data_IF_670281980761
#
_entry.id   IF_670281980761
#
_cell.length_a   1.000
_cell.length_b   1.000
_cell.length_c   1.000
_cell.angle_alpha   90.00
_cell.angle_beta   90.00
_cell.angle_gamma   90.00
#
_symmetry.space_group_name_H-M   'P 1'
#
loop_
_entity.id
_entity.type
_entity.pdbx_description
1 polymer ?
#
# COMPACT_ATOMS: atom_id res chain seq x y z
N UNK A 1 36.08 13.12 -52.76
CA UNK A 1 36.27 13.58 -51.78
C UNK A 1 35.28 13.54 -51.19
N UNK A 2 35.37 13.22 -49.97
CA UNK A 2 34.18 12.58 -48.81
C UNK A 2 33.68 14.04 -48.16
N UNK A 3 32.11 14.22 -48.29
CA UNK A 3 31.03 15.06 -47.43
C UNK A 3 31.39 14.33 -46.17
N UNK A 4 31.68 15.26 -45.07
CA UNK A 4 31.86 14.92 -43.67
C UNK A 4 30.69 15.51 -42.94
N UNK A 5 30.00 13.34 -42.72
CA UNK A 5 28.67 13.67 -42.19
C UNK A 5 29.22 13.78 -40.76
N UNK A 6 28.84 14.87 -40.23
CA UNK A 6 28.83 15.41 -38.52
C UNK A 6 27.78 14.69 -37.85
N UNK A 7 28.75 13.71 -37.05
CA UNK A 7 27.88 13.31 -36.02
C UNK A 7 27.30 13.97 -34.98
N UNK A 8 25.98 14.01 -34.53
CA UNK A 8 25.44 14.43 -33.94
C UNK A 8 25.98 14.37 -32.33
N UNK A 9 26.40 15.72 -31.84
CA UNK A 9 26.99 15.96 -30.46
C UNK A 9 26.05 15.18 -29.76
N UNK A 10 26.58 14.62 -28.83
CA UNK A 10 25.69 13.43 -27.42
C UNK A 10 25.38 14.47 -26.71
N UNK A 11 24.11 15.11 -26.88
CA UNK A 11 23.78 16.00 -26.15
C UNK A 11 24.23 15.71 -24.44
N UNK A 12 24.79 16.26 -23.57
CA UNK A 12 25.12 15.94 -22.27
C UNK A 12 23.92 15.68 -20.97
N UNK A 13 24.58 14.62 -20.22
CA UNK A 13 23.47 14.03 -19.74
C UNK A 13 22.52 14.93 -18.82
N UNK A 14 21.23 14.88 -18.82
CA UNK A 14 20.55 15.72 -18.18
C UNK A 14 19.96 14.92 -17.21
N UNK A 15 20.08 15.55 -15.71
CA UNK A 15 20.46 14.25 -14.53
C UNK A 15 19.03 15.12 -13.72
N UNK A 16 18.36 16.25 -14.18
CA UNK A 16 17.70 17.59 -13.69
C UNK A 16 16.26 16.40 -13.70
N UNK A 17 15.53 16.24 -15.00
CA UNK A 17 14.54 15.40 -15.27
C UNK A 17 14.40 13.89 -13.78
N UNK A 18 15.67 13.33 -13.28
CA UNK A 18 15.78 12.18 -12.64
C UNK A 18 15.65 13.01 -11.13
N UNK A 19 16.10 14.09 -10.96
CA UNK A 19 15.70 14.55 -9.47
C UNK A 19 14.47 15.23 -9.57
N UNK A 20 14.01 16.22 -10.64
CA UNK A 20 12.89 16.84 -10.27
C UNK A 20 11.35 15.77 -10.13
N UNK A 21 11.38 14.45 -10.98
CA UNK A 21 10.83 13.50 -10.30
C UNK A 21 11.02 12.61 -9.65
N UNK A 22 11.98 12.17 -8.47
CA UNK A 22 12.52 11.48 -7.32
C UNK A 22 12.02 12.55 -6.58
N UNK A 23 11.99 13.89 -5.98
CA UNK A 23 11.84 14.85 -5.85
C UNK A 23 10.07 14.92 -5.57
N UNK A 24 9.84 15.32 -6.55
CA UNK A 24 8.12 15.90 -6.66
C UNK A 24 7.35 14.50 -6.39
N UNK A 25 7.75 12.65 -6.57
CA UNK A 25 7.42 11.68 -6.17
C UNK A 25 7.45 11.51 -5.08
N UNK A 26 8.52 11.68 -3.96
CA UNK A 26 8.78 11.29 -2.92
C UNK A 26 8.13 12.92 -1.58
N UNK A 27 7.32 13.98 -2.26
CA UNK A 27 6.47 15.29 -1.50
C UNK A 27 5.16 14.50 -1.65
N UNK A 28 4.72 14.09 -3.28
CA UNK A 28 3.42 13.38 -3.41
C UNK A 28 3.15 12.52 -2.74
N UNK A 29 4.02 11.11 -2.29
CA UNK A 29 4.20 10.16 -0.97
C UNK A 29 4.15 10.27 0.00
N UNK A 30 4.96 11.78 0.64
CA UNK A 30 4.90 11.73 2.10
C UNK A 30 3.28 12.60 2.16
N UNK A 31 2.74 13.17 1.20
CA UNK A 31 1.73 14.03 1.61
C UNK A 31 0.58 12.83 1.55
N UNK A 32 0.62 11.64 0.46
CA UNK A 32 -0.55 10.75 0.63
C UNK A 32 -0.66 9.95 1.81
N UNK A 33 0.73 10.04 2.36
CA UNK A 33 0.93 9.11 3.58
C UNK A 33 0.15 9.99 4.93
N UNK A 34 0.29 11.33 4.80
CA UNK A 34 -0.23 12.49 5.55
C UNK A 34 -2.21 12.28 5.37
N UNK A 35 -2.58 12.18 4.25
CA UNK A 35 -4.02 12.34 4.04
C UNK A 35 -4.52 10.50 4.42
N UNK A 36 -3.38 9.62 4.38
CA UNK A 36 -4.11 8.32 5.05
C UNK A 36 -4.00 8.45 6.91
N UNK A 37 -3.74 9.30 7.65
CA UNK A 37 -3.65 9.63 8.51
C UNK A 37 -5.04 10.43 8.97
N UNK A 38 -4.84 12.03 8.04
CA UNK A 38 -5.91 12.23 8.66
C UNK A 38 -7.49 12.59 8.23
N UNK A 39 -7.43 11.52 7.09
CA UNK A 39 -8.42 11.73 6.48
C UNK A 39 -9.74 11.14 7.35
N UNK A 40 -9.19 9.37 7.78
CA UNK A 40 -10.07 8.78 8.66
C UNK A 40 -10.18 9.55 10.16
N UNK A 41 -9.29 10.49 10.64
CA UNK A 41 -9.41 11.03 11.86
C UNK A 41 -10.47 12.36 11.69
N UNK A 42 -10.91 12.90 10.58
CA UNK A 42 -10.90 13.92 9.72
C UNK A 42 -12.54 13.76 10.18
N UNK A 43 -12.98 12.22 9.06
CA UNK A 43 -14.22 11.85 9.29
C UNK A 43 -14.91 11.67 10.48
N UNK A 44 -13.84 11.27 11.64
CA UNK A 44 -14.72 10.94 13.38
C UNK A 44 -14.59 12.14 13.61
N UNK A 45 -14.09 13.04 13.74
CA UNK A 45 -14.09 14.46 14.75
C UNK A 45 -15.32 14.84 13.78
N UNK A 46 -15.35 15.21 12.66
CA UNK A 46 -16.76 16.15 11.93
C UNK A 46 -18.26 15.37 12.27
N UNK A 47 -17.70 14.02 12.04
CA UNK A 47 -18.99 13.04 12.23
C UNK A 47 -19.53 12.08 13.15
N UNK A 48 -18.48 12.24 14.24
CA UNK A 48 -18.94 11.10 14.95
C UNK A 48 -19.03 9.55 15.45
N UNK A 49 -18.28 9.41 14.04
CA UNK A 49 -19.42 8.03 13.98
C UNK A 49 -18.29 6.64 13.36
N UNK A 50 -17.79 6.08 13.84
CA UNK A 50 -16.82 4.88 13.24
C UNK A 50 -17.82 3.98 12.44
N UNK A 51 -18.88 4.22 11.97
CA UNK A 51 -19.60 3.49 11.11
C UNK A 51 -19.37 4.17 9.79
N UNK A 52 -19.23 5.74 9.52
CA UNK A 52 -19.38 6.47 8.55
C UNK A 52 -17.54 6.45 8.17
N UNK A 53 -16.69 6.37 9.45
CA UNK A 53 -15.19 6.26 9.06
C UNK A 53 -15.01 5.03 8.29
N UNK A 54 -15.25 3.65 8.69
CA UNK A 54 -15.43 2.42 7.86
C UNK A 54 -15.78 2.26 6.45
N UNK A 55 -17.41 2.98 5.86
CA UNK A 55 -17.48 3.40 4.76
C UNK A 55 -16.60 4.04 4.40
N UNK A 56 -15.69 5.42 5.11
CA UNK A 56 -14.96 5.91 3.90
C UNK A 56 -13.46 4.92 3.63
N UNK A 57 -13.24 4.37 4.53
CA UNK A 57 -12.11 3.29 4.45
C UNK A 57 -12.48 2.19 3.20
N UNK A 58 -13.48 1.95 3.36
CA UNK A 58 -14.12 1.06 2.17
C UNK A 58 -14.04 1.65 1.09
N UNK A 59 -14.38 2.74 1.20
CA UNK A 59 -14.55 3.82 -0.40
C UNK A 59 -12.70 4.22 -0.82
N UNK A 60 -12.19 4.31 -0.22
CA UNK A 60 -10.32 4.51 -0.11
C UNK A 60 -10.35 3.30 -0.99
N UNK A 61 -10.67 2.28 -0.57
CA UNK A 61 -9.87 0.94 -1.18
C UNK A 61 -10.28 0.44 -2.32
N UNK A 62 -12.08 0.70 -2.76
CA UNK A 62 -12.52 0.31 -3.48
C UNK A 62 -12.23 0.65 -5.05
N UNK A 63 -11.67 1.52 -5.49
CA UNK A 63 -10.94 2.04 -6.53
C UNK A 63 -10.01 1.28 -7.04
N UNK A 64 -8.71 1.30 -6.00
CA UNK A 64 -7.56 0.66 -5.87
C UNK A 64 -7.86 -0.95 -6.49
N UNK A 65 -9.40 -2.09 -6.28
CA UNK A 65 -9.21 -2.83 -7.12
C UNK A 65 -9.57 -2.51 -8.58
N UNK A 66 -10.75 -1.33 -8.32
CA UNK A 66 -11.28 -1.26 -10.29
C UNK A 66 -10.16 -1.50 -11.22
N UNK A 67 -9.35 -0.08 -10.67
CA UNK A 67 -8.13 0.21 -11.54
C UNK A 67 -6.90 -0.42 -11.44
N UNK A 68 -6.81 -1.79 -10.55
CA UNK A 68 -5.70 -2.86 -10.49
C UNK A 68 -6.30 -3.81 -11.88
N UNK A 69 -7.47 -3.47 -12.18
CA UNK A 69 -7.63 -4.45 -13.53
C UNK A 69 -7.76 -3.72 -14.89
N UNK A 70 -7.87 -2.37 -14.28
CA UNK A 70 -7.85 -1.26 -15.56
C UNK A 70 -6.64 -0.59 -15.91
N UNK A 71 -5.98 -0.52 -15.05
CA UNK A 71 -5.05 0.67 -14.93
C UNK A 71 -3.94 0.44 -15.83
N UNK A 72 -3.14 -0.64 -15.92
CA UNK A 72 -2.28 -0.78 -17.16
C UNK A 72 -2.79 -0.19 -18.74
N UNK A 73 -3.81 -1.17 -18.57
CA UNK A 73 -5.01 -0.45 -19.90
C UNK A 73 -4.42 1.01 -20.34
N UNK A 74 -5.56 1.64 -19.09
CA UNK A 74 -5.48 3.16 -19.32
C UNK A 74 -3.55 3.96 -19.38
N UNK A 75 -3.00 3.54 -18.78
CA UNK A 75 -1.53 3.63 -18.73
C UNK A 75 -0.92 3.94 -20.16
N UNK A 76 -0.87 2.61 -20.34
CA UNK A 76 -0.58 2.17 -21.53
C UNK A 76 -0.92 3.16 -23.20
N UNK A 77 -2.32 3.26 -23.39
CA UNK A 77 -3.13 3.80 -23.93
C UNK A 77 -2.91 5.41 -23.94
N UNK A 78 -3.15 6.04 -22.91
CA UNK A 78 -2.63 7.40 -22.37
C UNK A 78 -1.76 7.72 -22.55
N UNK A 79 -0.31 7.44 -22.06
CA UNK A 79 0.82 7.21 -21.61
C UNK A 79 1.26 7.96 -20.24
N UNK A 80 2.63 7.13 -19.92
CA UNK A 80 2.95 7.59 -18.81
C UNK A 80 2.73 8.52 -17.94
N UNK A 81 3.73 9.39 -18.51
CA UNK A 81 3.63 11.15 -17.87
C UNK A 81 2.14 11.50 -17.87
N UNK A 82 1.55 11.34 -18.66
CA UNK A 82 -0.21 12.05 -18.73
C UNK A 82 -0.82 11.13 -17.53
N UNK A 83 -0.58 10.33 -17.32
CA UNK A 83 -1.47 9.56 -16.11
C UNK A 83 -1.11 9.63 -15.10
N UNK A 84 0.34 10.11 -14.73
CA UNK A 84 0.98 10.78 -13.49
C UNK A 84 0.32 11.85 -13.30
N UNK A 85 0.62 12.55 -14.41
CA UNK A 85 0.19 14.34 -13.70
C UNK A 85 -1.06 14.24 -14.07
N UNK A 86 -2.15 13.68 -14.59
CA UNK A 86 -3.95 13.24 -14.46
C UNK A 86 -4.15 12.99 -12.68
N UNK A 87 -3.36 11.49 -12.36
CA UNK A 87 -3.71 11.08 -11.08
C UNK A 87 -3.08 12.06 -10.03
N UNK A 88 -2.20 12.85 -9.91
CA UNK A 88 -1.75 13.99 -9.12
C UNK A 88 -3.06 14.89 -8.97
N UNK A 89 -3.39 15.70 -10.13
CA UNK A 89 -4.83 16.50 -10.22
C UNK A 89 -5.77 16.22 -9.56
N UNK A 90 -6.14 15.20 -10.36
CA UNK A 90 -7.56 14.74 -9.69
C UNK A 90 -7.17 14.50 -8.15
N UNK A 91 -6.21 13.56 -7.49
CA UNK A 91 -6.43 13.54 -6.57
C UNK A 91 -6.32 14.82 -5.40
N UNK A 92 -5.43 15.85 -5.63
CA UNK A 92 -5.07 17.06 -5.43
C UNK A 92 -6.31 18.07 -5.38
N UNK A 93 -7.16 17.67 -6.78
CA UNK A 93 -8.24 18.19 -6.52
C UNK A 93 -9.22 18.24 -5.71
N UNK A 94 -9.57 16.73 -5.38
CA UNK A 94 -10.52 15.94 -4.69
C UNK A 94 -10.49 16.34 -3.73
N UNK A 95 -9.08 15.91 -2.50
CA UNK A 95 -8.37 16.32 -1.40
C UNK A 95 -8.42 17.84 -0.87
N UNK A 96 -8.82 19.07 -1.73
CA UNK A 96 -8.31 20.38 -1.50
C UNK A 96 -10.18 20.53 -1.30
N UNK A 97 -10.91 20.07 -1.98
CA UNK A 97 -12.15 20.39 -2.44
C UNK A 97 -13.24 19.86 -1.02
N UNK A 98 -12.33 18.70 0.11
CA UNK A 98 -13.00 18.32 1.00
C UNK A 98 -12.71 19.41 2.18
N UNK A 99 -11.98 19.89 2.84
CA UNK A 99 -11.93 21.19 3.66
C UNK A 99 -12.33 22.48 2.94
N UNK A 100 -12.24 23.20 1.85
CA UNK A 100 -13.19 23.80 1.50
C UNK A 100 -14.67 23.52 1.34
N UNK A 101 -15.64 22.68 1.25
CA UNK A 101 -16.54 23.12 0.91
C UNK A 101 -17.21 22.74 2.39
N UNK A 102 -16.29 22.12 3.36
CA UNK A 102 -16.68 21.89 5.04
C UNK A 102 -16.65 23.09 5.60
N UNK A 103 -15.76 24.24 5.28
CA UNK A 103 -15.24 25.50 5.59
C UNK A 103 -16.77 26.79 4.71
N UNK A 104 -17.25 26.44 3.96
CA UNK A 104 -17.64 27.18 3.02
C UNK A 104 -19.48 26.84 3.24
N UNK A 105 -19.92 25.63 2.27
CA UNK A 105 -21.35 25.36 2.15
C UNK A 105 -21.96 24.20 3.07
N UNK A 106 -20.29 23.91 4.09
CA UNK A 106 -21.07 22.60 4.30
C UNK A 106 -20.57 21.47 3.46
N UNK A 107 -20.02 20.27 4.33
CA UNK A 107 -19.74 19.07 3.85
C UNK A 107 -20.54 17.83 3.88
N UNK A 108 -21.39 17.28 2.95
CA UNK A 108 -22.46 16.55 2.70
C UNK A 108 -21.79 14.92 3.22
N UNK A 109 -22.12 14.04 3.57
CA UNK A 109 -20.91 12.32 3.90
C UNK A 109 -21.02 12.13 2.88
N UNK A 110 -22.38 11.72 2.01
CA UNK A 110 -22.07 11.51 0.47
C UNK A 110 -21.02 12.06 -0.43
N UNK A 111 -20.86 13.38 -0.13
CA UNK A 111 -20.25 14.21 -1.23
C UNK A 111 -18.56 14.09 -0.46
N UNK A 112 -18.54 13.85 0.76
CA UNK A 112 -17.06 13.44 0.81
C UNK A 112 -16.66 12.01 0.53
N UNK A 113 -17.34 10.93 0.73
CA UNK A 113 -17.14 9.80 -0.34
C UNK A 113 -16.98 9.95 -2.10
N UNK A 114 -17.60 10.96 -2.52
CA UNK A 114 -17.27 11.01 -3.67
C UNK A 114 -16.28 11.38 -4.11
N UNK A 115 -15.84 12.58 -3.32
CA UNK A 115 -14.16 13.31 -3.53
C UNK A 115 -12.82 12.21 -3.31
N UNK A 116 -13.50 11.67 -2.01
CA UNK A 116 -12.50 9.99 -1.38
C UNK A 116 -12.45 9.18 -2.67
N UNK A 117 -13.42 8.58 -3.24
CA UNK A 117 -13.01 7.89 -4.50
C UNK A 117 -12.84 8.37 -5.22
N UNK A 118 -13.07 9.71 -5.91
CA UNK A 118 -12.05 10.27 -6.86
C UNK A 118 -10.42 10.34 -6.64
N UNK A 119 -10.30 10.37 -5.59
CA UNK A 119 -8.91 10.79 -4.80
C UNK A 119 -8.09 9.42 -5.17
N UNK A 120 -8.74 8.47 -5.21
CA UNK A 120 -8.31 7.50 -4.78
C UNK A 120 -8.19 6.88 -6.57
N UNK A 121 -8.74 7.17 -7.18
CA UNK A 121 -9.17 6.81 -8.80
C UNK A 121 -8.32 6.21 -9.41
N UNK A 122 -7.36 7.44 -9.54
CA UNK A 122 -5.90 7.47 -10.47
C UNK A 122 -5.06 6.53 -9.39
N UNK A 123 -5.07 6.17 -8.02
CA UNK A 123 -3.73 6.24 -7.23
C UNK A 123 -2.86 5.33 -7.95
N UNK A 124 -3.27 3.97 -8.27
CA UNK A 124 -2.39 3.10 -8.64
C UNK A 124 -2.09 3.05 -9.94
N UNK A 125 -3.19 3.20 -11.32
CA UNK A 125 -2.28 3.93 -12.38
C UNK A 125 -1.10 4.72 -12.52
N UNK A 126 -1.32 5.76 -11.48
CA UNK A 126 -0.35 6.83 -11.25
C UNK A 126 1.12 6.29 -10.91
N UNK A 127 0.71 5.45 -9.89
CA UNK A 127 1.95 4.92 -9.52
C UNK A 127 2.90 4.05 -10.17
N UNK A 128 1.89 3.25 -11.32
CA UNK A 128 2.19 2.03 -12.23
C UNK A 128 3.22 2.95 -12.96
N UNK A 129 2.53 4.23 -13.76
CA UNK A 129 2.93 5.03 -14.91
C UNK A 129 4.59 5.30 -14.08
N UNK A 130 4.67 6.25 -13.04
CA UNK A 130 5.57 6.73 -12.31
C UNK A 130 6.92 5.62 -12.63
N UNK A 131 6.63 4.38 -11.84
CA UNK A 131 7.51 2.90 -11.98
C UNK A 131 8.09 3.39 -13.87
N UNK A 132 7.23 3.01 -14.61
CA UNK A 132 7.14 2.67 -16.06
C UNK A 132 8.05 3.94 -16.27
N UNK A 133 8.16 4.90 -16.49
CA UNK A 133 9.40 5.69 -16.48
C UNK A 133 10.50 6.28 -16.11
N UNK A 134 10.94 5.48 -14.92
CA UNK A 134 12.29 5.04 -14.66
C UNK A 134 13.28 4.55 -15.09
N UNK A 135 12.56 3.74 -16.37
CA UNK A 135 13.97 3.01 -17.30
C UNK A 135 14.52 4.33 -17.95
N UNK A 136 13.54 4.92 -19.05
CA UNK A 136 13.90 6.49 -19.85
C UNK A 136 14.45 7.62 -18.95
N UNK A 137 13.70 7.78 -17.93
CA UNK A 137 14.07 8.61 -16.92
C UNK A 137 16.39 8.32 -16.95
N UNK A 138 16.40 7.09 -16.71
CA UNK A 138 17.63 6.50 -16.53
C UNK A 138 18.81 6.57 -17.32
N UNK A 139 17.84 6.65 -18.84
CA UNK A 139 18.76 6.04 -20.18
C UNK A 139 19.12 7.90 -20.48
N UNK A 140 18.30 8.88 -19.63
CA UNK A 140 18.50 10.31 -20.28
C UNK A 140 19.42 10.73 -19.46
N UNK A 141 19.58 10.55 -18.17
CA UNK A 141 20.59 10.95 -17.45
C UNK A 141 21.90 10.18 -17.60
N UNK A 142 21.88 8.96 -18.16
CA UNK A 142 23.44 8.54 -18.45
C UNK A 142 23.23 7.79 -17.50
N UNK A 143 22.65 7.65 -16.48
CA UNK A 143 22.93 6.83 -15.18
C UNK A 143 22.10 5.42 -15.20
N UNK A 144 22.98 4.77 -14.39
CA UNK A 144 22.65 3.01 -13.87
C UNK A 144 20.93 3.10 -13.41
N UNK A 145 20.60 2.03 -14.03
CA UNK A 145 19.26 1.72 -13.63
C UNK A 145 18.90 1.38 -12.26
N UNK A 146 19.99 0.97 -11.46
CA UNK A 146 19.68 -0.13 -10.14
C UNK A 146 19.68 1.45 -9.25
N UNK A 147 20.67 2.49 -9.05
CA UNK A 147 20.66 3.52 -8.50
C UNK A 147 19.24 4.54 -8.49
N UNK A 148 18.58 4.52 -9.43
CA UNK A 148 17.53 5.18 -9.75
C UNK A 148 16.53 4.70 -9.44
N UNK A 149 16.42 3.18 -9.25
CA UNK A 149 15.27 2.16 -9.07
C UNK A 149 15.09 2.44 -7.62
N UNK A 150 16.50 2.25 -6.61
CA UNK A 150 16.62 2.12 -5.39
C UNK A 150 16.16 3.71 -4.75
N UNK A 151 16.65 4.69 -5.45
CA UNK A 151 16.32 5.88 -4.88
C UNK A 151 14.52 6.24 -5.08
N UNK A 152 14.31 5.63 -6.45
CA UNK A 152 12.50 5.62 -6.09
C UNK A 152 12.00 4.78 -5.10
N UNK A 153 12.20 3.38 -4.90
CA UNK A 153 11.66 2.42 -3.96
C UNK A 153 11.92 3.12 -1.99
N UNK A 154 13.23 4.06 -1.95
CA UNK A 154 13.83 4.80 -1.03
C UNK A 154 12.99 5.66 -0.24
N UNK A 155 12.44 6.48 -1.63
CA UNK A 155 11.00 7.10 -1.25
C UNK A 155 10.12 7.04 -0.55
N UNK A 156 9.48 5.68 -1.36
CA UNK A 156 8.26 4.76 -0.90
C UNK A 156 8.28 4.40 0.89
N UNK A 157 9.16 3.81 1.23
CA UNK A 157 9.85 3.11 2.54
C UNK A 157 10.13 4.82 3.44
N UNK A 158 10.95 5.86 2.86
CA UNK A 158 10.78 7.39 3.36
C UNK A 158 9.53 8.06 3.86
N UNK A 159 8.20 7.79 3.09
CA UNK A 159 7.03 8.42 2.97
C UNK A 159 6.71 7.47 4.35
N UNK A 160 6.96 5.76 4.46
CA UNK A 160 5.86 4.74 5.52
C UNK A 160 6.58 5.18 6.95
N UNK A 161 7.65 5.66 6.87
CA UNK A 161 8.35 5.65 8.11
C UNK A 161 8.23 6.78 8.55
N UNK A 162 8.43 8.14 8.16
CA UNK A 162 8.16 9.45 8.48
C UNK A 162 6.94 10.41 8.72
N UNK A 163 6.28 9.86 7.30
CA UNK A 163 5.11 10.23 7.16
C UNK A 163 4.06 10.74 8.06
N UNK A 164 3.15 9.10 8.89
CA UNK A 164 2.39 8.49 9.72
C UNK A 164 2.90 9.86 10.66
N UNK A 165 3.79 9.52 11.94
CA UNK A 165 4.21 10.75 13.15
C UNK A 165 4.04 12.29 12.81
N UNK A 166 4.55 12.44 11.36
CA UNK A 166 4.59 13.97 10.82
C UNK A 166 3.00 14.31 10.84
N UNK A 167 2.07 13.32 10.12
CA UNK A 167 0.81 13.36 10.11
C UNK A 167 0.02 13.63 11.68
N UNK A 168 0.45 12.51 12.37
CA UNK A 168 -0.23 12.65 13.84
C UNK A 168 0.30 14.25 14.36
N UNK A 169 1.30 14.25 14.14
CA UNK A 169 1.79 16.14 14.92
C UNK A 169 1.03 17.26 14.41
N UNK A 170 1.22 17.14 12.55
CA UNK A 170 0.26 18.58 12.09
C UNK A 170 -1.22 18.45 12.66
N UNK A 171 -1.78 17.00 12.66
CA UNK A 171 -3.25 17.13 13.08
C UNK A 171 -3.35 17.84 14.33
N UNK A 172 -2.38 17.42 15.22
CA UNK A 172 -2.33 17.93 16.37
C UNK A 172 -2.15 19.23 16.70
N UNK A 173 -1.25 19.72 16.13
CA UNK A 173 -1.32 21.69 15.75
C UNK A 173 -2.42 22.09 15.03
N UNK A 174 -2.81 22.00 13.62
CA UNK A 174 -3.33 22.59 13.42
C UNK A 174 -4.62 21.48 12.26
N UNK A 175 -4.77 21.08 12.66
CA UNK A 175 -6.30 20.17 12.60
C UNK A 175 -6.31 19.00 11.14
N UNK A 176 -6.73 17.92 11.04
CA UNK A 176 -6.64 16.87 10.44
C UNK A 176 -7.42 17.79 8.32
N UNK A 177 -8.03 18.96 9.27
CA UNK A 177 -8.59 19.53 7.31
C UNK A 177 -7.49 20.49 6.73
N UNK A 178 -6.85 21.01 7.21
CA UNK A 178 -5.20 21.36 7.47
C UNK A 178 -4.08 20.53 7.07
N UNK A 179 -4.13 19.47 6.91
CA UNK A 179 -3.18 18.52 6.67
C UNK A 179 -3.89 18.33 5.30
N UNK A 180 -5.10 17.87 5.26
CA UNK A 180 -5.60 17.54 3.81
C UNK A 180 -5.26 18.85 3.06
N UNK A 181 -5.12 20.00 3.30
CA UNK A 181 -4.95 21.40 2.44
C UNK A 181 -3.37 21.28 2.39
N UNK A 182 -2.30 20.96 2.82
CA UNK A 182 -0.86 20.98 2.66
C UNK A 182 -0.85 19.39 1.75
N UNK A 183 -1.59 17.90 2.01
CA UNK A 183 -1.09 17.11 1.00
C UNK A 183 -1.89 17.68 -0.47
N UNK A 184 -3.03 18.38 -0.57
CA UNK A 184 -3.21 18.73 -2.29
C UNK A 184 -2.17 19.80 -2.55
N UNK A 185 -1.37 20.12 -2.05
CA UNK A 185 -0.41 21.31 -2.85
C UNK A 185 0.99 20.31 -2.88
N UNK A 186 0.84 19.26 -2.38
CA UNK A 186 2.22 18.07 -2.26
C UNK A 186 1.81 17.32 -3.82
N UNK A 187 0.43 17.25 -4.32
CA UNK A 187 -0.08 16.54 -5.55
C UNK A 187 0.37 17.42 -6.78
N UNK A 188 0.04 19.22 -6.21
CA UNK A 188 0.13 20.29 -7.44
C UNK A 188 1.36 20.17 -7.78
N UNK A 189 2.86 20.16 -6.62
CA UNK A 189 4.21 20.02 -6.48
C UNK A 189 4.44 18.99 -7.55
N UNK A 190 4.31 18.03 -6.97
CA UNK A 190 4.49 16.52 -8.04
C UNK A 190 3.88 16.42 -9.20
N UNK A 191 3.02 17.10 -9.52
CA UNK A 191 2.59 17.28 -11.26
C UNK A 191 3.66 18.15 -11.98
N UNK A 192 3.73 19.70 -11.58
CA UNK A 192 4.52 20.32 -11.64
C UNK A 192 5.85 19.50 -12.01
N UNK A 193 6.62 19.09 -11.30
CA UNK A 193 7.75 18.58 -11.37
C UNK A 193 7.76 17.60 -12.23
N UNK A 194 6.56 16.62 -12.47
CA UNK A 194 6.66 15.56 -13.43
C UNK A 194 6.25 16.70 -14.89
N UNK A 195 5.62 17.51 -15.02
CA UNK A 195 5.09 18.07 -16.30
C UNK A 195 6.28 19.34 -16.67
N UNK A 196 6.67 19.92 -15.76
CA UNK A 196 7.84 20.59 -16.22
C UNK A 196 9.52 20.19 -16.40
N UNK A 197 9.90 19.15 -15.53
CA UNK A 197 11.16 18.29 -15.72
C UNK A 197 10.79 16.84 -17.14
N UNK A 198 9.62 16.05 -17.07
CA UNK A 198 9.80 15.10 -17.89
C UNK A 198 9.44 15.54 -19.36
N UNK A 199 10.49 15.41 -19.81
CA UNK A 199 10.00 15.14 -21.66
C UNK A 199 8.80 14.40 -22.45
N UNK A 200 7.82 15.00 -22.42
CA UNK A 200 6.41 14.06 -23.29
C UNK A 200 7.11 12.90 -24.29
N UNK A 201 8.63 13.71 -25.27
CA UNK A 201 8.68 12.67 -26.13
C UNK A 201 9.30 11.54 -25.87
N UNK A 202 9.83 11.37 -24.60
CA UNK A 202 10.34 10.33 -23.90
C UNK A 202 9.65 9.05 -24.27
N UNK A 203 8.10 8.90 -24.34
CA UNK A 203 7.21 8.30 -24.11
C UNK A 203 5.80 7.98 -25.01
N UNK A 204 6.85 7.77 -26.35
CA UNK A 204 5.65 7.58 -27.60
C UNK A 204 4.56 6.23 -26.97
N UNK A 205 3.32 6.64 -28.06
CA UNK A 205 2.24 5.89 -27.66
C UNK A 205 2.57 4.55 -28.08
N UNK A 206 2.55 3.39 -27.08
CA UNK A 206 2.34 2.28 -27.85
C UNK A 206 1.34 1.35 -27.62
N UNK A 207 1.03 0.81 -28.72
CA UNK A 207 -0.11 0.30 -28.99
C UNK A 207 -1.00 -0.73 -27.92
N UNK A 208 -1.67 -0.58 -27.46
CA UNK A 208 -2.20 -1.22 -26.34
C UNK A 208 -2.20 -2.68 -25.90
N UNK A 209 -1.83 -3.30 -24.98
CA UNK A 209 -1.66 -4.56 -25.01
C UNK A 209 -3.01 -5.37 -24.20
N UNK A 210 -4.00 -4.86 -24.57
CA UNK A 210 -5.21 -5.01 -23.84
C UNK A 210 -6.00 -5.66 -24.21
N UNK A 211 -5.69 -7.09 -24.43
CA UNK A 211 -6.74 -7.87 -24.76
C UNK A 211 -6.18 -9.08 -24.13
N UNK A 212 -5.47 -9.14 -22.99
CA UNK A 212 -5.38 -10.06 -22.32
C UNK A 212 -5.52 -10.27 -20.73
N UNK A 213 -6.08 -8.58 -20.13
CA UNK A 213 -6.46 -8.69 -18.42
C UNK A 213 -6.75 -9.92 -18.01
N UNK A 214 -8.29 -10.33 -18.23
CA UNK A 214 -8.88 -11.65 -18.42
C UNK A 214 -8.41 -12.81 -18.69
N UNK A 215 -7.70 -12.86 -19.45
CA UNK A 215 -6.83 -14.18 -19.76
C UNK A 215 -6.21 -14.60 -19.01
N UNK A 216 -5.15 -13.26 -18.48
CA UNK A 216 -4.21 -13.88 -17.68
C UNK A 216 -4.66 -13.94 -16.24
N UNK A 217 -5.77 -12.85 -15.70
CA UNK A 217 -6.13 -13.19 -14.36
C UNK A 217 -7.11 -14.82 -14.86
N UNK A 218 -7.53 -14.89 -15.50
CA UNK A 218 -8.04 -16.61 -15.80
C UNK A 218 -6.96 -17.44 -15.63
N UNK A 219 -5.95 -17.33 -16.39
CA UNK A 219 -4.75 -18.09 -16.46
C UNK A 219 -3.85 -18.26 -14.78
N UNK A 220 -3.93 -16.93 -14.47
CA UNK A 220 -3.06 -16.89 -12.78
C UNK A 220 -3.90 -17.48 -11.80
N UNK A 221 -5.50 -17.73 -12.29
CA UNK A 221 -6.61 -18.30 -10.89
C UNK A 221 -6.41 -19.89 -11.72
N UNK A 222 -6.14 -19.99 -13.03
CA UNK A 222 -6.01 -21.66 -12.65
C UNK A 222 -5.14 -22.32 -12.62
N UNK A 223 -3.91 -21.38 -12.31
CA UNK A 223 -2.54 -21.83 -12.08
C UNK A 223 -2.65 -22.24 -10.23
N UNK A 224 -3.34 -21.19 -9.91
CA UNK A 224 -3.40 -20.87 -7.86
C UNK A 224 -3.99 -22.28 -7.98
N UNK A 225 -5.22 -22.34 -8.29
CA UNK A 225 -6.07 -24.05 -8.31
C UNK A 225 -5.31 -24.89 -7.77
N UNK A 226 -4.31 -24.91 -9.25
CA UNK A 226 -3.63 -26.16 -9.42
C UNK A 226 -2.21 -26.45 -8.09
N UNK A 227 -2.39 -25.15 -7.34
CA UNK A 227 -1.06 -25.22 -6.34
C UNK A 227 -1.61 -25.30 -5.03
N UNK A 228 -2.17 -25.61 -4.52
CA UNK A 228 -2.99 -25.83 -2.89
C UNK A 228 -2.10 -24.82 -2.07
N UNK A 229 -0.27 -25.05 -1.75
CA UNK A 229 0.05 -24.15 -1.33
C UNK A 229 -0.09 -22.84 -1.70
N UNK A 230 0.05 -22.35 -2.75
CA UNK A 230 0.00 -20.65 -3.25
C UNK A 230 -1.89 -20.70 -3.38
N UNK A 231 -2.59 -21.29 -3.27
CA UNK A 231 -4.00 -21.25 -2.95
C UNK A 231 -4.49 -20.67 -1.25
N UNK A 232 -3.65 -21.63 -0.57
CA UNK A 232 -4.12 -21.94 0.86
C UNK A 232 -2.84 -20.29 1.63
N UNK A 233 -2.22 -19.58 1.33
CA UNK A 233 -1.65 -18.35 1.07
C UNK A 233 -1.93 -17.16 0.54
N UNK A 234 -2.55 -17.41 -0.56
CA UNK A 234 -3.27 -17.09 -1.12
C UNK A 234 -5.18 -16.33 -0.27
N UNK A 235 -5.83 -17.32 0.11
CA UNK A 235 -6.50 -17.63 0.90
C UNK A 235 -6.22 -17.16 2.13
N UNK A 236 -5.17 -17.34 2.86
CA UNK A 236 -4.80 -16.79 4.21
C UNK A 236 -4.57 -15.63 4.63
N UNK A 237 -3.95 -14.84 3.46
CA UNK A 237 -3.75 -13.68 3.26
C UNK A 237 -4.80 -12.57 3.26
N UNK A 238 -6.08 -12.93 2.47
CA UNK A 238 -7.22 -12.48 1.87
C UNK A 238 -7.83 -12.20 3.35
N UNK A 239 -7.63 -13.75 4.38
CA UNK A 239 -8.78 -13.22 5.70
C UNK A 239 -8.08 -12.79 6.55
N UNK A 240 -6.52 -12.48 6.63
CA UNK A 240 -5.98 -11.90 7.37
C UNK A 240 -5.66 -10.54 7.07
N UNK A 241 -6.02 -10.17 5.90
CA UNK A 241 -6.26 -8.93 5.36
C UNK A 241 -7.96 -8.26 5.67
N UNK A 242 -8.97 -9.14 6.07
CA UNK A 242 -9.75 -8.41 5.85
C UNK A 242 -10.22 -8.76 7.51
N UNK A 243 -9.16 -9.33 8.73
CA UNK A 243 -9.75 -9.22 10.46
C UNK A 243 -8.38 -7.88 10.21
N UNK A 244 -7.15 -7.95 9.48
CA UNK A 244 -6.24 -6.95 10.39
C UNK A 244 -6.09 -5.35 9.73
N UNK A 245 -6.41 -5.47 8.54
CA UNK A 245 -7.07 -4.12 7.44
C UNK A 245 -7.79 -2.86 8.72
N UNK A 246 -8.78 -3.69 9.24
CA UNK A 246 -9.50 -2.22 10.11
C UNK A 246 -8.96 -1.73 11.45
N UNK A 247 -7.40 -2.92 11.96
CA UNK A 247 -7.28 -2.47 12.77
C UNK A 247 -6.16 -1.13 12.82
N UNK A 248 -5.82 -0.74 11.86
CA UNK A 248 -4.97 0.67 10.93
C UNK A 248 -6.09 1.36 10.76
N UNK A 249 -6.90 1.15 10.22
CA UNK A 249 -7.98 2.30 9.28
C UNK A 249 -9.25 2.70 10.09
N UNK A 250 -9.59 2.20 11.30
CA UNK A 250 -10.50 1.69 11.88
C UNK A 250 -10.95 1.96 13.50
N UNK A 251 -10.01 1.15 14.10
CA UNK A 251 -10.11 1.10 15.20
C UNK A 251 -9.14 1.53 15.88
N UNK A 252 -7.83 1.94 15.75
CA UNK A 252 -6.68 2.39 16.17
C UNK A 252 -7.06 3.89 16.41
N UNK A 253 -7.48 5.06 15.32
CA UNK A 253 -8.10 6.03 14.98
C UNK A 253 -9.29 6.63 16.59
N UNK A 254 -10.36 5.31 16.29
CA UNK A 254 -11.20 5.18 17.34
C UNK A 254 -11.11 4.86 18.72
N UNK A 255 -10.22 4.28 18.95
CA UNK A 255 -9.55 3.85 20.51
C UNK A 255 -8.26 5.44 20.72
N UNK A 256 -8.07 5.91 19.90
CA UNK A 256 -7.13 6.93 20.16
C UNK A 256 -7.90 8.00 20.63
N UNK A 257 -9.00 8.70 19.97
CA UNK A 257 -9.65 9.38 20.07
C UNK A 257 -10.80 9.46 21.31
N UNK A 258 -11.16 8.01 21.60
CA UNK A 258 -11.82 8.12 22.51
C UNK A 258 -10.81 7.65 23.85
N UNK A 259 -9.87 7.47 23.95
CA UNK A 259 -9.54 7.43 25.07
C UNK A 259 -8.11 8.15 25.60
N UNK A 260 -7.70 9.23 24.60
CA UNK A 260 -6.54 10.52 25.05
C UNK A 260 -7.17 11.50 24.02
N UNK A 261 -7.91 11.30 22.87
CA UNK A 261 -8.59 12.61 21.71
C UNK A 261 -6.77 13.43 21.88
N UNK A 262 -5.82 12.41 21.37
CA UNK A 262 -4.52 13.10 20.90
C UNK A 262 -3.93 12.63 19.86
N UNK A 263 -4.06 13.04 18.70
CA UNK A 263 -3.71 12.86 17.13
C UNK A 263 -2.24 12.29 17.10
N UNK A 264 -1.45 12.96 17.90
CA UNK A 264 -0.07 13.07 18.26
C UNK A 264 0.19 11.31 18.64
N UNK A 265 -0.70 10.94 19.42
CA UNK A 265 -0.40 9.81 19.71
C UNK A 265 -0.75 8.22 18.41
N UNK A 266 -1.77 9.05 17.93
CA UNK A 266 -2.10 8.30 16.73
C UNK A 266 -0.61 7.78 15.84
N UNK A 267 -0.08 9.03 15.44
CA UNK A 267 0.92 9.10 14.45
C UNK A 267 2.12 8.44 14.84
N UNK A 268 2.47 8.40 16.42
CA UNK A 268 3.33 7.74 17.24
C UNK A 268 2.95 5.89 17.26
N UNK A 269 1.74 5.46 17.78
CA UNK A 269 1.23 3.95 17.24
C UNK A 269 1.85 3.81 15.37
N UNK A 270 1.57 4.37 14.92
CA UNK A 270 1.52 4.48 13.28
C UNK A 270 2.95 4.12 13.26
N UNK A 271 4.00 5.16 13.49
CA UNK A 271 5.32 4.96 13.53
C UNK A 271 5.93 3.92 14.10
N UNK A 272 5.55 3.13 15.79
CA UNK A 272 5.83 1.94 16.33
C UNK A 272 6.01 0.88 14.98
N UNK A 273 4.61 0.65 14.79
CA UNK A 273 4.33 -0.58 13.80
C UNK A 273 5.30 -0.34 12.67
N UNK A 274 5.52 0.67 12.02
CA UNK A 274 6.17 0.58 10.81
C UNK A 274 7.47 0.53 11.55
N UNK A 275 8.36 0.70 12.41
CA UNK A 275 9.58 0.63 12.95
C UNK A 275 9.64 -1.02 12.94
N UNK A 276 8.36 -1.55 13.72
CA UNK A 276 8.77 -2.91 14.33
C UNK A 276 9.21 -3.88 13.07
N UNK A 277 8.07 -3.70 11.91
CA UNK A 277 7.72 -4.55 10.65
C UNK A 277 8.76 -3.86 10.16
N UNK A 278 9.70 -2.94 10.49
CA UNK A 278 11.08 -2.42 9.17
C UNK A 278 12.20 -3.83 9.89
N UNK A 279 12.46 -3.52 11.43
CA UNK A 279 13.35 -3.96 12.37
C UNK A 279 12.69 -6.15 11.93
N UNK A 280 11.88 -6.85 11.86
CA UNK A 280 11.38 -7.85 11.84
C UNK A 280 12.13 -8.40 10.31
N UNK A 281 11.39 -7.08 9.17
CA UNK A 281 12.01 -7.86 7.81
C UNK A 281 13.63 -7.77 7.81
N UNK A 282 14.41 -6.77 8.07
CA UNK A 282 15.67 -6.97 8.23
C UNK A 282 16.25 -7.94 8.90
N UNK A 283 15.57 -8.44 10.28
CA UNK A 283 15.97 -10.01 10.98
C UNK A 283 15.79 -11.23 10.12
N UNK A 284 15.13 -11.18 8.92
CA UNK A 284 14.71 -12.60 8.21
C UNK A 284 15.23 -12.11 7.24
N UNK A 285 16.00 -11.03 6.84
CA UNK A 285 16.97 -11.14 5.89
C UNK A 285 17.78 -11.58 5.78
N UNK A 286 18.40 -11.22 6.85
CA UNK A 286 19.59 -11.64 7.80
C UNK A 286 20.09 -12.83 8.36
N UNK A 287 19.10 -13.49 8.86
CA UNK A 287 19.36 -14.46 10.07
C UNK A 287 17.85 -15.52 8.92
N UNK A 288 16.27 -15.20 8.49
CA UNK A 288 15.92 -16.27 7.91
C UNK A 288 16.40 -17.31 7.07
N UNK A 289 16.92 -17.22 6.88
CA UNK A 289 17.87 -18.43 5.71
C UNK A 289 18.45 -19.96 6.59
N UNK A 290 18.28 -19.33 8.44
CA UNK A 290 18.35 -20.33 9.28
C UNK A 290 17.48 -21.15 9.47
N UNK A 291 16.46 -20.44 9.43
CA UNK A 291 14.89 -20.93 10.11
C UNK A 291 14.11 -21.38 8.63
N UNK A 292 13.15 -22.47 8.63
CA UNK A 292 12.18 -23.51 8.62
C UNK A 292 10.87 -22.24 8.16
N UNK A 293 10.37 -22.19 6.64
CA UNK A 293 9.49 -20.93 6.62
C UNK A 293 7.81 -21.52 6.73
N UNK A 294 7.99 -23.00 7.45
CA UNK A 294 6.75 -22.89 7.81
C UNK A 294 6.50 -22.05 9.67
N UNK A 295 7.25 -22.81 10.50
CA UNK A 295 7.48 -22.49 11.99
C UNK A 295 7.35 -20.42 11.76
N UNK A 296 8.21 -20.27 10.93
CA UNK A 296 8.34 -18.45 10.59
C UNK A 296 7.11 -18.03 10.33
N UNK A 297 6.27 -18.71 9.40
CA UNK A 297 4.80 -18.05 8.67
C UNK A 297 3.86 -18.28 9.93
N UNK A 298 3.90 -19.06 11.05
CA UNK A 298 3.05 -19.75 11.18
C UNK A 298 3.08 -18.51 13.18
N UNK A 299 4.34 -18.38 13.63
CA UNK A 299 5.01 -17.68 14.50
C UNK A 299 4.71 -16.21 13.82
N UNK A 300 4.54 -15.98 13.11
CA UNK A 300 4.60 -14.42 12.31
C UNK A 300 3.18 -13.59 12.73
N UNK A 301 2.10 -14.56 12.14
CA UNK A 301 0.86 -14.42 12.21
C UNK A 301 0.63 -14.51 13.96
N UNK A 302 1.08 -15.50 14.47
CA UNK A 302 0.68 -15.67 15.83
C UNK A 302 0.86 -14.45 16.90
N UNK A 303 2.21 -13.93 16.62
CA UNK A 303 2.69 -13.00 17.30
C UNK A 303 2.47 -11.75 16.98
N UNK A 304 2.17 -11.25 15.66
CA UNK A 304 1.24 -10.12 14.88
C UNK A 304 -0.18 -9.57 15.95
N UNK A 305 -1.04 -10.54 17.06
CA UNK A 305 -1.57 -10.17 17.66
C UNK A 305 -1.94 -9.85 18.83
N UNK A 306 -0.54 -9.50 19.49
CA UNK A 306 -0.25 -9.17 20.64
C UNK A 306 -0.56 -7.80 20.45
N UNK A 307 -0.39 -6.60 19.46
CA UNK A 307 -1.15 -5.45 20.09
C UNK A 307 -2.24 -5.16 19.82
N UNK A 308 -3.41 -6.23 19.19
CA UNK A 308 -4.74 -6.20 19.28
C UNK A 308 -5.04 -6.67 20.55
N UNK A 309 -4.33 -8.06 21.42
CA UNK A 309 -4.43 -8.29 22.86
C UNK A 309 -3.97 -6.85 23.99
N UNK A 310 -2.53 -6.46 23.24
CA UNK A 310 -2.64 -5.67 24.26
C UNK A 310 -3.50 -4.01 24.30
N UNK A 311 -3.65 -3.88 23.11
CA UNK A 311 -5.42 -2.67 22.83
C UNK A 311 -6.48 -2.96 23.75
N UNK A 312 -6.59 -3.97 23.90
CA UNK A 312 -8.18 -4.74 24.55
C UNK A 312 -7.48 -4.40 26.39
N UNK A 313 -6.37 -4.68 26.99
CA UNK A 313 -6.01 -4.81 28.13
C UNK A 313 -5.37 -3.54 28.74
N UNK A 314 -4.79 -2.57 27.78
CA UNK A 314 -4.31 -1.72 28.02
C UNK A 314 -4.71 -0.24 27.50
N UNK A 315 -4.74 0.85 28.19
CA UNK A 315 -4.56 1.99 27.81
C UNK A 315 -3.19 3.14 27.79
N UNK A 316 -2.39 2.47 28.47
CA UNK A 316 -1.23 3.05 28.52
C UNK A 316 -0.13 3.12 26.88
N UNK A 317 0.41 3.86 26.83
CA UNK A 317 0.56 4.06 25.40
C UNK A 317 2.26 3.28 25.32
N UNK A 318 2.86 3.34 26.24
CA UNK A 318 4.50 2.48 26.29
C UNK A 318 4.11 1.49 26.00
N UNK A 319 3.09 0.91 26.76
CA UNK A 319 2.58 -0.78 26.48
C UNK A 319 2.14 -1.02 25.37
N UNK A 320 1.21 -0.03 24.70
CA UNK A 320 0.84 -0.29 23.26
C UNK A 320 2.01 0.00 22.26
N UNK A 321 2.42 0.60 22.77
CA UNK A 321 3.96 1.21 21.57
C UNK A 321 4.52 -0.19 21.69
N UNK A 322 4.94 -1.02 22.42
CA UNK A 322 5.97 -1.91 22.75
C UNK A 322 5.20 -3.06 22.21
N UNK A 323 3.69 -3.34 22.22
CA UNK A 323 2.93 -4.22 21.84
C UNK A 323 3.23 -4.11 20.20
N UNK A 324 2.75 -2.93 19.70
CA UNK A 324 2.79 -2.86 18.58
C UNK A 324 4.25 -2.84 17.86
N UNK A 325 5.24 -2.50 18.37
CA UNK A 325 6.66 -2.97 17.50
C UNK A 325 7.15 -4.42 17.41
N UNK A 326 6.74 -4.94 18.53
CA UNK A 326 6.85 -6.55 18.99
C UNK A 326 5.93 -7.07 17.89
N UNK A 327 4.20 -6.88 18.00
CA UNK A 327 3.45 -7.33 16.55
C UNK A 327 4.09 -7.15 15.18
N UNK A 328 4.52 -6.04 15.25
CA UNK A 328 4.85 -6.01 13.98
C UNK A 328 6.01 -6.30 13.16
N UNK A 329 6.98 -6.65 14.27
CA UNK A 329 7.84 -7.39 14.27
C UNK A 329 7.74 -9.13 14.17
N UNK A 330 7.54 -9.42 14.57
CA UNK A 330 6.95 -10.88 14.32
C UNK A 330 6.09 -10.94 12.98
N UNK A 331 5.27 -9.80 12.04
CA UNK A 331 4.48 -9.52 10.91
C UNK A 331 5.67 -9.72 9.87
N UNK A 332 6.53 -8.54 10.15
CA UNK A 332 7.49 -8.25 9.07
C UNK A 332 8.13 -9.36 8.02
N UNK A 333 8.65 -10.70 8.42
CA UNK A 333 8.85 -11.97 7.57
C UNK A 333 8.06 -11.95 6.71
N UNK A 334 6.87 -12.10 7.02
CA UNK A 334 5.55 -12.44 6.03
C UNK A 334 6.10 -12.37 4.66
N UNK A 335 6.02 -10.64 3.89
CA UNK A 335 6.03 -10.57 2.69
C UNK A 335 7.08 -10.88 2.15
N UNK A 336 8.25 -10.73 2.72
CA UNK A 336 9.21 -11.35 2.11
C UNK A 336 9.47 -13.08 1.87
N UNK A 337 9.05 -13.36 2.79
CA UNK A 337 8.76 -14.63 2.82
C UNK A 337 7.79 -15.65 1.77
N UNK A 338 6.51 -14.88 1.74
CA UNK A 338 5.30 -14.71 0.57
C UNK A 338 6.30 -14.67 -0.86
N UNK A 339 7.10 -13.67 -0.77
CA UNK A 339 7.12 -13.43 -2.27
C UNK A 339 9.04 -14.45 -2.98
N UNK A 340 9.34 -15.06 -1.78
CA UNK A 340 10.41 -16.19 -1.91
C UNK A 340 9.43 -17.04 -2.04
N UNK A 341 8.40 -17.51 -1.61
CA UNK A 341 7.90 -18.74 -1.85
C UNK A 341 7.11 -18.75 -3.32
N UNK A 342 6.56 -17.49 -3.76
CA UNK A 342 6.30 -17.66 -4.87
C UNK A 342 7.08 -17.48 -5.99
N UNK A 343 7.71 -16.61 -5.69
CA UNK A 343 9.65 -16.79 -7.49
C UNK A 343 9.40 -18.15 -7.24
N UNK A 344 10.02 -19.23 -6.28
CA UNK A 344 10.45 -20.49 -6.58
C UNK A 344 9.42 -21.43 -6.91
N UNK A 345 8.13 -21.31 -6.86
CA UNK A 345 6.69 -22.25 -7.51
C UNK A 345 6.62 -21.75 -8.27
N UNK A 346 6.29 -20.64 -8.80
CA UNK A 346 6.06 -20.25 -10.22
C UNK A 346 6.63 -20.03 -11.46
N UNK A 347 6.46 -20.64 -12.25
CA UNK A 347 7.66 -20.73 -13.61
C UNK A 347 7.92 -19.38 -14.29
N UNK A 348 8.62 -18.66 -14.76
CA UNK A 348 9.26 -17.49 -15.37
C UNK A 348 8.18 -16.93 -16.14
N UNK A 349 7.52 -17.59 -17.10
CA UNK A 349 6.64 -17.35 -17.81
C UNK A 349 5.22 -16.83 -17.47
N UNK A 350 4.85 -17.43 -16.28
CA UNK A 350 3.49 -17.13 -15.66
C UNK A 350 3.92 -15.94 -14.29
N UNK A 351 4.87 -15.68 -13.71
CA UNK A 351 5.33 -15.16 -12.77
C UNK A 351 4.16 -13.65 -12.84
N UNK A 352 4.33 -12.87 -14.03
CA UNK A 352 3.66 -11.66 -13.93
C UNK A 352 1.69 -12.07 -13.87
N UNK A 353 1.17 -12.74 -13.96
CA UNK A 353 -0.32 -12.72 -14.28
C UNK A 353 -0.57 -14.00 -13.08
N UNK A 354 0.55 -14.52 -12.06
CA UNK A 354 -0.09 -15.39 -11.23
C UNK A 354 0.15 -14.51 -9.98
N UNK A 355 1.39 -13.26 -10.00
CA UNK A 355 1.58 -12.24 -8.98
C UNK A 355 0.09 -11.71 -8.99
N UNK A 356 0.28 -11.12 -10.12
CA UNK A 356 -1.07 -10.11 -10.24
C UNK A 356 -2.55 -10.80 -9.45
N UNK A 357 -2.71 -12.15 -10.07
CA UNK A 357 -3.67 -12.68 -9.41
C UNK A 357 -3.90 -12.83 -7.82
N UNK A 358 -2.77 -13.61 -7.72
CA UNK A 358 -2.83 -13.65 -5.98
C UNK A 358 -2.90 -12.53 -5.50
N UNK A 359 -2.39 -11.03 -5.76
CA UNK A 359 -2.54 -9.88 -5.01
C UNK A 359 -3.99 -9.13 -5.47
N UNK A 360 -4.78 -9.65 -6.31
CA UNK A 360 -5.91 -9.42 -6.50
C UNK A 360 -6.75 -10.17 -4.99
N UNK A 361 -6.57 -11.37 -5.34
CA UNK A 361 -7.49 -12.33 -4.34
C UNK A 361 -6.60 -11.91 -2.98
N UNK A 362 -5.85 -11.25 -2.83
CA UNK A 362 -5.07 -11.14 -1.13
C UNK A 362 -5.44 -9.83 -0.36
N UNK A 363 -6.13 -9.08 -1.52
CA UNK A 363 -6.61 -7.67 -1.14
C UNK A 363 -7.61 -7.69 -1.54
N UNK A 364 -8.53 -7.88 -2.36
CA UNK A 364 -10.26 -8.02 -1.88
C UNK A 364 -11.22 -8.34 -0.58
N UNK A 365 -10.41 -8.37 0.15
CA UNK A 365 -11.16 -8.81 1.27
C UNK A 365 -10.91 -7.69 2.49
N UNK A 366 -9.69 -6.74 2.18
CA UNK A 366 -9.49 -5.57 2.91
C UNK A 366 -10.48 -4.66 3.18
N UNK A 367 -11.00 -4.33 2.25
CA UNK A 367 -12.19 -3.11 2.38
C UNK A 367 -13.76 -3.53 3.01
N UNK A 368 -13.55 -4.63 2.99
CA UNK A 368 -14.82 -5.24 3.56
C UNK A 368 -14.34 -5.60 5.35
N UNK A 369 -13.35 -5.75 5.54
CA UNK A 369 -12.77 -5.62 6.81
C UNK A 369 -12.98 -4.47 7.50
N UNK A 370 -13.00 -3.09 6.79
CA UNK A 370 -12.93 -1.91 7.29
C UNK A 370 -14.36 -1.07 7.69
N UNK A 371 -15.24 -1.80 6.48
CA UNK A 371 -16.55 -1.31 6.75
C UNK A 371 -17.18 -2.29 7.80
N UNK A 372 -16.69 -3.93 8.10
CA UNK A 372 -17.61 -4.11 9.23
C UNK A 372 -17.19 -4.01 10.24
N UNK A 373 -15.80 -3.44 10.68
CA UNK A 373 -15.16 -3.12 11.93
C UNK A 373 -16.10 -1.98 12.11
N UNK A 374 -16.22 -0.69 11.24
CA UNK A 374 -17.12 0.57 11.66
C UNK A 374 -18.43 0.04 12.35
N UNK A 375 -19.18 -0.44 11.53
CA UNK A 375 -20.61 -0.98 12.16
C UNK A 375 -20.30 -1.99 13.40
N UNK A 376 -19.40 -2.44 13.36
CA UNK A 376 -18.99 -3.54 14.76
C UNK A 376 -19.02 -3.22 15.76
N UNK A 377 -17.82 -1.93 16.09
CA UNK A 377 -17.61 -0.78 16.45
C UNK A 377 -19.31 0.06 17.21
N UNK A 378 -19.87 0.54 16.13
CA UNK A 378 -21.12 1.28 16.74
C UNK A 378 -22.20 0.41 17.21
N UNK A 379 -22.30 -1.20 16.80
CA UNK A 379 -23.06 -2.35 17.24
C UNK A 379 -22.54 -2.95 18.65
N UNK A 380 -21.46 -3.10 18.85
CA UNK A 380 -20.75 -3.98 20.16
C UNK A 380 -19.70 -3.11 20.51
N UNK A 381 -19.66 -1.58 20.04
CA UNK A 381 -18.24 -0.98 20.89
C UNK A 381 -17.07 -1.19 20.44
N UNK A 382 -16.25 -0.30 20.71
CA UNK A 382 -14.92 -0.28 20.53
C UNK A 382 -13.94 -1.73 20.93
N UNK A 383 -14.43 -2.28 22.34
CA UNK A 383 -14.02 -3.12 22.90
C UNK A 383 -14.57 -4.66 23.03
N UNK A 384 -15.65 -4.51 22.07
CA UNK A 384 -16.18 -5.70 22.07
C UNK A 384 -15.63 -6.07 20.37
N UNK A 385 -15.52 -4.48 19.35
CA UNK A 385 -14.90 -5.34 18.06
C UNK A 385 -13.10 -5.17 18.36
N UNK A 386 -12.48 -4.79 19.22
CA UNK A 386 -10.94 -5.31 19.03
C UNK A 386 -11.00 -6.54 19.79
N UNK A 387 -12.31 -6.94 20.88
CA UNK A 387 -11.92 -8.52 21.33
C UNK A 387 -12.17 -9.27 20.03
N UNK A 388 -13.35 -9.01 19.39
CA UNK A 388 -13.46 -9.76 17.90
C UNK A 388 -12.40 -10.00 16.89
N UNK A 389 -11.41 -9.06 17.01
CA UNK A 389 -10.43 -8.72 15.91
C UNK A 389 -9.55 -10.03 16.52
N UNK A 390 -8.90 -9.35 17.60
CA UNK A 390 -8.43 -10.47 18.16
C UNK A 390 -8.56 -11.64 18.42
N UNK A 391 -9.60 -11.98 18.72
CA UNK A 391 -10.47 -13.07 18.46
C UNK A 391 -9.71 -14.64 17.22
N UNK A 392 -10.74 -13.31 16.34
CA UNK A 392 -10.37 -13.97 14.77
C UNK A 392 -9.32 -14.05 14.15
N UNK A 393 -7.76 -13.03 14.82
CA UNK A 393 -6.92 -13.01 14.04
C UNK A 393 -6.33 -14.66 14.62
N UNK A 394 -6.68 -14.17 15.86
CA UNK A 394 -5.96 -15.58 17.11
C UNK A 394 -6.61 -16.89 16.53
N UNK A 395 -7.24 -16.86 16.21
CA UNK A 395 -7.72 -18.16 15.59
C UNK A 395 -7.73 -19.11 13.88
N UNK A 396 -7.28 -17.66 12.97
CA UNK A 396 -6.25 -17.89 11.77
C UNK A 396 -5.23 -18.46 12.04
N UNK A 397 -4.42 -17.65 13.24
CA UNK A 397 -3.21 -18.44 13.16
C UNK A 397 -2.73 -19.67 13.61
N UNK A 398 -4.06 -20.20 14.67
CA UNK A 398 -4.25 -20.93 15.51
C UNK A 398 -4.53 -22.07 14.11
N UNK A 399 -5.53 -21.77 13.42
CA UNK A 399 -5.98 -22.69 12.05
C UNK A 399 -4.83 -23.04 11.42
N UNK A 400 -3.73 -22.44 10.97
CA UNK A 400 -2.83 -22.35 9.96
C UNK A 400 -2.18 -23.34 10.65
N UNK A 401 -1.80 -23.78 11.98
CA UNK A 401 -1.23 -24.75 12.79
C UNK A 401 -1.58 -26.73 11.86
N UNK A 402 -2.64 -26.44 12.10
CA UNK A 402 -4.12 -27.43 11.06
C UNK A 402 -3.67 -27.80 9.96
N UNK A 403 -3.46 -26.92 8.96
CA UNK A 403 -3.46 -27.10 7.41
C UNK A 403 -1.88 -27.50 6.78
N UNK A 404 -2.12 -29.02 6.72
CA UNK A 404 -0.43 -29.58 5.94
C UNK A 404 -0.38 -29.15 4.94
N UNK A 405 -1.21 -28.21 4.03
CA UNK A 405 -0.80 -27.49 2.74
C UNK A 405 0.50 -27.10 3.29
N UNK A 406 0.33 -26.41 4.53
CA UNK A 406 1.99 -25.68 4.35
C UNK A 406 2.74 -26.38 4.93
N UNK A 407 3.34 -27.43 5.57
CA UNK A 407 4.82 -28.86 5.36
C UNK A 407 5.17 -28.58 4.00
N UNK A 408 4.56 -28.19 3.01
CA UNK A 408 5.08 -27.78 1.66
C UNK A 408 5.79 -26.92 1.43
N UNK A 409 5.98 -25.88 2.44
CA UNK A 409 6.39 -24.54 1.89
C UNK A 409 7.96 -24.16 1.62
N UNK A 410 8.45 -25.26 2.30
CA UNK A 410 10.03 -25.71 2.14
C UNK A 410 10.28 -26.51 1.09
N UNK A 411 9.06 -27.14 0.54
CA UNK A 411 9.67 -27.78 -0.84
C UNK A 411 9.20 -26.60 -2.53
N UNK A 412 10.44 -27.01 -3.04
CA UNK A 412 10.61 -26.04 -4.25
C UNK A 412 10.10 -27.45 -5.64
N UNK A 413 8.73 -26.71 -6.32
CA UNK A 413 8.27 -27.72 -7.39
C UNK A 413 9.27 -27.51 -8.30
N UNK A 414 10.17 -26.82 -8.49
CA UNK A 414 11.08 -26.54 -9.55
C UNK A 414 12.59 -27.90 -9.87
N UNK A 415 12.37 -28.68 -8.85
CA UNK A 415 13.37 -29.42 -8.44
C UNK A 415 12.37 -30.67 -8.77
N UNK A 416 11.47 -31.02 -8.83
CA UNK A 416 10.71 -31.99 -9.61
C UNK A 416 10.69 -32.32 -10.83
N UNK A 417 10.42 -31.12 -11.48
CA UNK A 417 10.31 -31.18 -12.77
C UNK A 417 11.75 -31.67 -13.63
N UNK A 418 12.97 -31.26 -13.01
CA UNK A 418 13.97 -31.49 -13.42
C UNK A 418 14.59 -32.74 -13.21
N UNK A 419 13.80 -33.53 -12.25
CA UNK A 419 14.09 -34.92 -11.90
C UNK A 419 13.28 -35.92 -12.53
N UNK A 420 12.29 -35.29 -13.24
CA UNK A 420 11.40 -36.39 -14.19
C UNK A 420 12.17 -36.95 -14.93
N UNK A 421 12.07 -38.12 -15.21
CA UNK A 421 12.82 -38.66 -16.70
C UNK A 421 11.80 -38.83 -17.77
#
# INVERSE_FOLDING_TARGET
MATDATMPRAAAPARLPVFAFLGGNAISLIGSMLTWVALPWFVLETTGSAGKMGITAFVIGLPGFLMGVFGGALVDRVGYRRVSIAADLVSGVSIVLIPILHHTVGLAFWELLVLVFFAELLAIPGLTARRSMIPELAGLARSRLEPVNAAFEGTQFAALLVAPPVAGLLIAFMGADNVLMIDSLTFVVSALAVALAVPARLFPPRPSVTTRYAEDLKAGLRFLRNDDVLLTLAAGLAISNLVNSPLTSVVLPVFVKQTWNDATRLGLLAGAFGLGALIGAALYGTFGYRFPRRPVWIAGYMFSTIVVWVLLFSANLSIIMAGAVVGAMAAGPLNPLLVTVRHERIPQELRGRVFSTFSAISQVAAPMGMLAAGFAIERFGLRGTIAGIAVASQLLAIGMLFLPTLNRLDESRLHEDAVAP
#
